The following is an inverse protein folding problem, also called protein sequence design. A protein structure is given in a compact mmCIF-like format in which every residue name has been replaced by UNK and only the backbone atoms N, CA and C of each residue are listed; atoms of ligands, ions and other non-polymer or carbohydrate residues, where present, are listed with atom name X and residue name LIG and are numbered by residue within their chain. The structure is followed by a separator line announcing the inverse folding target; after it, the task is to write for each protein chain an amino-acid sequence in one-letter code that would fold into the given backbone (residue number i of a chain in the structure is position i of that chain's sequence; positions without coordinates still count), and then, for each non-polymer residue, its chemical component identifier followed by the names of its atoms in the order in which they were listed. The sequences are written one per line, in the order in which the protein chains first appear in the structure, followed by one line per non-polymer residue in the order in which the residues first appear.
data_IF_408210798500
#
_entry.id   IF_408210798500
#
_cell.length_a   1.000
_cell.length_b   1.000
_cell.length_c   1.000
_cell.angle_alpha   90.00
_cell.angle_beta   90.00
_cell.angle_gamma   90.00
#
_symmetry.space_group_name_H-M   'P 1'
#
loop_
_entity.id
_entity.type
_entity.pdbx_description
1 polymer ?
#
# COMPACT_ATOMS: atom_id res chain seq x y z
N UNK A 1 -5.63 2.99 32.14
CA UNK A 1 -4.35 1.97 32.01
C UNK A 1 -3.67 1.87 30.21
N UNK A 2 -2.84 2.28 30.11
CA UNK A 2 -2.24 1.93 28.87
C UNK A 2 -2.79 0.88 28.07
N UNK A 3 -2.65 0.81 26.84
CA UNK A 3 -2.80 -0.54 26.01
C UNK A 3 -1.70 -0.44 24.85
N UNK A 4 -1.21 -1.71 24.28
CA UNK A 4 -0.65 -1.83 22.81
C UNK A 4 -1.54 -1.91 21.59
N UNK A 5 -1.07 -1.57 20.67
CA UNK A 5 -1.51 -1.70 19.25
C UNK A 5 -0.52 -1.97 18.25
N UNK A 6 -0.66 -3.08 17.71
CA UNK A 6 0.48 -3.60 16.62
C UNK A 6 0.15 -3.17 14.85
N UNK A 7 0.39 -2.92 14.24
CA UNK A 7 0.64 -3.37 12.91
C UNK A 7 1.68 -3.56 11.99
N UNK A 8 1.36 -4.35 10.81
CA UNK A 8 2.19 -4.75 10.02
C UNK A 8 2.47 -4.32 8.74
N UNK A 9 3.86 -4.20 7.93
CA UNK A 9 3.69 -3.75 6.57
C UNK A 9 4.40 -4.98 6.04
N UNK A 10 5.01 -4.82 4.57
CA UNK A 10 5.55 -5.61 3.52
C UNK A 10 6.35 -4.86 2.47
N UNK A 11 7.30 -5.28 2.22
CA UNK A 11 8.30 -4.59 1.34
C UNK A 11 7.81 -5.00 0.07
N UNK A 12 8.31 -3.72 -1.26
CA UNK A 12 8.00 -4.06 -2.45
C UNK A 12 8.45 -5.21 -3.15
N UNK A 13 9.12 -6.03 -2.18
CA UNK A 13 9.71 -7.46 -3.25
C UNK A 13 8.88 -8.80 -2.26
N UNK A 14 8.00 -8.31 -1.33
CA UNK A 14 7.11 -9.67 -0.45
C UNK A 14 6.16 -9.90 -1.82
N UNK A 15 6.10 -11.09 -1.92
CA UNK A 15 5.62 -12.21 -3.13
C UNK A 15 4.57 -11.46 -3.53
N UNK A 16 3.04 -11.07 -2.53
CA UNK A 16 2.07 -10.45 -2.54
C UNK A 16 2.30 -9.46 -3.38
N UNK A 17 3.25 -8.12 -2.86
CA UNK A 17 3.51 -6.77 -3.45
C UNK A 17 4.35 -6.72 -4.38
N UNK A 18 4.46 -8.22 -5.49
CA UNK A 18 4.97 -8.22 -6.23
C UNK A 18 4.09 -8.20 -7.25
N UNK A 19 3.19 -9.36 -6.69
CA UNK A 19 2.05 -9.61 -7.49
C UNK A 19 0.84 -8.27 -8.07
N UNK A 20 0.33 -7.41 -6.79
CA UNK A 20 0.24 -6.08 -6.68
C UNK A 20 0.86 -5.37 -7.89
N UNK A 21 2.02 -5.23 -7.85
CA UNK A 21 2.42 -4.11 -8.95
C UNK A 21 2.75 -4.85 -10.27
N UNK A 22 2.57 -6.00 -10.09
CA UNK A 22 2.31 -6.18 -11.77
C UNK A 22 1.16 -5.83 -12.52
N UNK A 23 -0.10 -6.01 -11.27
CA UNK A 23 -1.39 -6.21 -12.12
C UNK A 23 -1.65 -4.51 -11.86
N UNK A 24 -1.28 -3.53 -10.75
CA UNK A 24 -1.27 -2.00 -11.24
C UNK A 24 -0.35 -1.37 -12.35
N UNK A 25 0.96 -2.19 -12.70
CA UNK A 25 1.62 -2.12 -14.28
C UNK A 25 0.91 -2.36 -14.96
N UNK A 26 0.26 -3.06 -15.52
CA UNK A 26 -0.42 -3.76 -16.18
C UNK A 26 -1.67 -2.99 -16.56
N UNK A 27 -2.52 -2.51 -15.47
CA UNK A 27 -3.75 -1.72 -15.92
C UNK A 27 -3.45 -0.08 -15.79
N UNK A 28 -2.08 0.44 -15.16
CA UNK A 28 -1.20 1.57 -16.35
C UNK A 28 -1.35 1.99 -17.45
N UNK A 29 -0.76 0.60 -18.04
CA UNK A 29 -0.39 0.36 -19.51
C UNK A 29 -1.57 0.44 -20.34
N UNK A 30 -3.01 -0.44 -19.97
CA UNK A 30 -4.23 -0.37 -20.52
C UNK A 30 -4.75 1.51 -19.90
N UNK A 31 -4.61 1.85 -19.56
CA UNK A 31 -4.84 3.40 -19.29
C UNK A 31 -4.34 4.43 -20.11
N UNK A 32 -3.12 4.22 -20.18
CA UNK A 32 -2.31 4.99 -20.90
C UNK A 32 -2.86 5.20 -22.40
N UNK A 33 -2.90 4.09 -22.76
CA UNK A 33 -3.46 3.78 -24.45
C UNK A 33 -4.73 4.45 -24.73
N UNK A 34 -5.80 3.55 -23.80
CA UNK A 34 -6.97 3.84 -24.12
C UNK A 34 -7.96 4.66 -22.06
N UNK A 35 -8.25 5.43 -22.17
CA UNK A 35 -8.72 5.96 -20.67
C UNK A 35 -9.70 5.15 -20.49
N UNK A 36 -11.03 4.80 -21.00
CA UNK A 36 -12.32 3.82 -20.73
C UNK A 36 -11.96 2.17 -21.05
N UNK A 37 -10.64 1.78 -20.91
CA UNK A 37 -10.09 0.76 -20.45
C UNK A 37 -11.32 0.09 -19.14
N UNK A 38 -11.63 -1.28 -19.29
CA UNK A 38 -12.40 -2.03 -18.15
C UNK A 38 -11.34 -3.11 -17.77
N UNK A 39 -10.51 -3.28 -16.64
CA UNK A 39 -9.56 -4.33 -15.79
C UNK A 39 -9.79 -4.51 -14.79
N UNK A 40 -10.06 -5.81 -14.76
CA UNK A 40 -9.90 -6.88 -13.94
C UNK A 40 -8.81 -7.67 -13.44
N UNK A 41 -7.36 -7.35 -13.48
CA UNK A 41 -6.11 -8.01 -13.64
C UNK A 41 -5.56 -8.82 -12.21
N UNK A 42 -5.92 -9.39 -12.38
CA UNK A 42 -4.77 -10.71 -11.17
C UNK A 42 -3.53 -11.14 -11.23
N UNK A 43 -2.14 -11.40 -10.89
CA UNK A 43 -1.30 -11.73 -10.69
C UNK A 43 -1.28 -12.73 -9.60
N UNK A 44 -0.12 -14.16 -10.01
CA UNK A 44 -0.15 -15.07 -9.32
C UNK A 44 1.64 -14.82 -9.43
N UNK A 45 2.22 -15.21 -8.16
CA UNK A 45 3.75 -14.69 -8.69
C UNK A 45 4.32 -16.38 -7.61
N UNK A 46 5.25 -17.25 -8.27
CA UNK A 46 6.13 -18.42 -7.16
C UNK A 46 7.03 -18.60 -8.08
N UNK A 47 7.87 -19.47 -7.44
CA UNK A 47 9.09 -19.94 -8.17
C UNK A 47 9.01 -19.88 -9.58
N UNK A 48 10.33 -19.08 -10.17
CA UNK A 48 10.13 -19.10 -11.85
C UNK A 48 9.18 -18.35 -12.86
N UNK A 49 7.96 -18.13 -11.86
CA UNK A 49 6.73 -18.22 -12.62
C UNK A 49 5.79 -16.82 -12.02
N UNK A 50 5.56 -16.15 -13.47
CA UNK A 50 3.99 -15.16 -13.25
C UNK A 50 2.83 -15.66 -13.95
N UNK A 51 1.61 -15.98 -13.56
CA UNK A 51 0.57 -16.02 -14.38
C UNK A 51 -0.40 -14.47 -14.18
N UNK A 52 -0.77 -14.23 -15.38
CA UNK A 52 -1.85 -13.02 -15.27
C UNK A 52 -3.07 -13.20 -15.60
N UNK A 53 -4.10 -13.20 -14.95
CA UNK A 53 -4.91 -13.52 -15.18
C UNK A 53 -6.52 -12.35 -15.36
N UNK A 54 -7.23 -12.58 -15.39
CA UNK A 54 -8.94 -11.87 -15.50
C UNK A 54 -9.70 -11.22 -16.87
N UNK A 55 -10.33 -10.20 -16.65
CA UNK A 55 -11.26 -9.89 -17.65
C UNK A 55 -10.53 -7.95 -17.97
N UNK A 56 -10.46 -8.10 -19.34
CA UNK A 56 -10.00 -6.91 -19.87
C UNK A 56 -10.94 -6.40 -21.11
N UNK A 57 -11.84 -5.21 -21.35
CA UNK A 57 -12.50 -4.43 -22.28
C UNK A 57 -11.57 -3.37 -22.88
N UNK A 58 -10.57 -3.04 -23.44
CA UNK A 58 -10.02 -2.42 -24.27
C UNK A 58 -9.34 -2.45 -26.05
N UNK A 59 -9.54 -0.89 -26.22
CA UNK A 59 -8.67 -0.82 -27.50
C UNK A 59 -7.71 -0.64 -28.06
N UNK A 60 -6.89 -0.85 -26.52
CA UNK A 60 -5.49 -0.51 -26.34
C UNK A 60 -5.09 -2.13 -26.03
N UNK A 61 -3.38 -1.88 -27.26
CA UNK A 61 -2.20 -3.48 -26.95
C UNK A 61 -1.64 -3.09 -26.02
N UNK A 62 -1.76 -4.05 -25.49
CA UNK A 62 -0.51 -4.02 -23.81
C UNK A 62 0.52 -5.46 -24.07
N UNK A 63 1.65 -5.23 -23.92
CA UNK A 63 2.57 -6.34 -24.33
C UNK A 63 2.82 -6.62 -23.10
N UNK A 64 2.24 -7.71 -22.35
CA UNK A 64 2.14 -8.05 -21.14
C UNK A 64 3.48 -8.87 -20.51
N UNK A 65 4.19 -9.43 -21.16
CA UNK A 65 5.46 -9.92 -20.84
C UNK A 65 6.57 -8.48 -20.60
N UNK A 66 6.86 -7.59 -21.47
CA UNK A 66 7.45 -6.97 -21.28
C UNK A 66 7.06 -5.73 -20.16
N UNK A 67 5.98 -5.81 -19.72
CA UNK A 67 5.27 -5.17 -18.23
C UNK A 67 5.47 -5.78 -17.33
N UNK A 68 5.66 -7.02 -17.22
CA UNK A 68 5.72 -7.75 -16.19
C UNK A 68 7.22 -8.00 -15.59
N UNK A 69 7.78 -7.99 -16.75
CA UNK A 69 8.91 -8.46 -16.37
C UNK A 69 10.33 -6.90 -16.11
N UNK A 70 9.52 -6.05 -17.05
CA UNK A 70 10.07 -4.37 -16.08
C UNK A 70 9.63 -3.83 -14.80
N UNK A 71 8.62 -4.43 -14.21
CA UNK A 71 7.97 -4.60 -12.95
C UNK A 71 8.81 -5.79 -11.97
N UNK A 72 9.30 -6.34 -12.29
CA UNK A 72 10.16 -7.53 -11.22
C UNK A 72 11.43 -6.96 -11.56
N UNK A 73 12.00 -6.48 -12.40
CA UNK A 73 13.48 -5.75 -12.86
C UNK A 73 13.28 -5.12 -11.87
N UNK A 74 12.63 -3.66 -11.82
CA UNK A 74 12.36 -2.44 -11.43
C UNK A 74 12.57 -2.85 -9.74
N UNK A 75 11.54 -3.64 -9.26
CA UNK A 75 11.73 -4.23 -7.92
C UNK A 75 13.16 -4.60 -7.26
N UNK A 76 13.75 -4.73 -8.43
CA UNK A 76 15.32 -5.53 -8.19
C UNK A 76 15.11 -7.27 -7.66
N UNK A 77 14.47 -7.92 -8.39
CA UNK A 77 14.58 -9.31 -8.69
C UNK A 77 15.58 -9.41 -10.15
N UNK A 78 16.27 -9.52 -10.53
CA UNK A 78 17.32 -9.22 -11.66
C UNK A 78 18.45 -10.17 -11.51
N UNK A 79 18.50 -11.16 -10.73
CA UNK A 79 19.70 -12.45 -10.36
C UNK A 79 18.80 -13.89 -10.52
N UNK A 80 19.22 -13.96 -10.79
CA UNK A 80 19.08 -16.05 -11.43
C UNK A 80 19.21 -16.79 -10.09
N UNK A 81 20.20 -16.37 -8.98
CA UNK A 81 20.32 -17.11 -8.15
C UNK A 81 19.05 -16.46 -6.80
N UNK A 82 18.06 -15.66 -7.38
CA UNK A 82 16.54 -15.21 -6.20
C UNK A 82 15.85 -16.57 -6.97
N UNK A 83 16.34 -16.94 -7.54
CA UNK A 83 15.00 -18.47 -8.28
C UNK A 83 13.72 -17.67 -8.78
N UNK A 84 13.75 -16.56 -9.01
CA UNK A 84 12.44 -15.69 -9.34
C UNK A 84 13.27 -14.21 -9.54
N UNK A 85 13.54 -14.01 -11.34
CA UNK A 85 14.00 -12.71 -11.95
C UNK A 85 13.18 -12.69 -13.30
N UNK A 86 12.90 -11.02 -13.33
CA UNK A 86 12.45 -10.42 -14.63
C UNK A 86 12.84 -10.84 -15.77
N UNK A 87 14.49 -11.86 -15.88
CA UNK A 87 14.84 -11.77 -17.30
C UNK A 87 14.73 -13.24 -17.64
N UNK A 88 14.36 -14.25 -16.77
CA UNK A 88 14.40 -15.52 -17.20
C UNK A 88 13.20 -16.04 -16.73
N UNK A 89 12.49 -16.00 -15.72
CA UNK A 89 10.68 -15.88 -15.19
C UNK A 89 9.73 -16.38 -16.34
N UNK A 90 9.32 -17.86 -16.37
CA UNK A 90 8.04 -17.58 -17.11
C UNK A 90 6.81 -16.68 -16.76
N UNK A 91 6.28 -16.13 -18.31
CA UNK A 91 5.41 -15.12 -17.84
C UNK A 91 4.35 -15.84 -18.60
N UNK A 92 3.39 -16.33 -18.06
CA UNK A 92 1.51 -16.76 -19.41
C UNK A 92 0.57 -15.90 -19.00
N UNK A 93 -0.09 -15.79 -19.46
CA UNK A 93 -1.13 -14.74 -19.83
C UNK A 93 -2.47 -15.77 -19.88
N UNK A 94 -3.59 -15.05 -19.07
CA UNK A 94 -4.97 -15.83 -19.18
C UNK A 94 -5.83 -14.92 -19.31
N UNK A 95 -5.45 -13.59 -19.66
CA UNK A 95 -6.53 -12.44 -19.69
C UNK A 95 -7.50 -12.35 -21.17
N UNK A 96 -8.84 -12.70 -20.90
CA UNK A 96 -9.56 -12.76 -21.68
C UNK A 96 -10.94 -11.14 -21.54
N UNK A 97 -11.86 -11.39 -22.87
CA UNK A 97 -12.68 -10.11 -22.61
C UNK A 97 -13.68 -10.58 -22.01
N UNK A 98 -13.79 -9.38 -21.07
CA UNK A 98 -15.27 -8.60 -20.33
C UNK A 98 -16.37 -9.22 -20.75
N UNK A 99 -17.25 -10.18 -19.75
CA UNK A 99 -18.79 -10.27 -20.00
C UNK A 99 -19.47 -9.22 -20.43
N UNK A 100 -20.23 -9.36 -21.74
CA UNK A 100 -21.22 -8.76 -21.98
C UNK A 100 -22.38 -8.21 -21.28
N UNK A 101 -22.67 -8.64 -20.17
CA UNK A 101 -23.57 -8.70 -19.07
C UNK A 101 -23.17 -8.12 -18.42
N UNK A 102 -22.03 -7.79 -17.30
CA UNK A 102 -21.58 -7.08 -16.67
C UNK A 102 -21.66 -5.78 -16.81
N UNK A 103 -21.39 -5.26 -18.39
CA UNK A 103 -21.29 -4.18 -19.03
C UNK A 103 -22.47 -3.91 -18.66
N UNK A 104 -23.83 -4.18 -19.17
CA UNK A 104 -24.93 -3.57 -19.62
C UNK A 104 -25.10 -2.68 -18.04
N UNK A 105 -25.04 -3.23 -17.07
CA UNK A 105 -25.10 -2.68 -15.57
C UNK A 105 -24.60 -1.54 -15.29
N UNK A 106 -22.94 -1.00 -15.85
CA UNK A 106 -22.00 -0.36 -15.31
C UNK A 106 -22.44 0.92 -17.10
N UNK A 107 -22.66 0.72 -17.69
CA UNK A 107 -22.85 1.49 -18.79
C UNK A 107 -24.18 2.12 -19.26
N UNK A 108 -24.98 3.17 -18.84
CA UNK A 108 -26.16 3.73 -18.88
C UNK A 108 -25.81 4.76 -20.07
N UNK A 109 -26.79 4.97 -20.44
CA UNK A 109 -26.67 6.51 -21.84
C UNK A 109 -26.28 7.71 -21.49
N UNK A 110 -26.08 7.55 -19.75
CA UNK A 110 -25.46 8.58 -19.49
C UNK A 110 -24.38 8.60 -18.36
N UNK A 111 -23.63 8.90 -18.57
CA UNK A 111 -21.68 9.01 -17.44
C UNK A 111 -22.45 9.40 -16.51
N UNK A 112 -23.16 10.36 -16.24
CA UNK A 112 -23.41 10.32 -14.81
C UNK A 112 -24.15 9.52 -13.95
N UNK A 113 -24.68 8.74 -14.56
CA UNK A 113 -25.67 7.84 -13.95
C UNK A 113 -25.19 6.24 -14.15
N UNK A 114 -23.60 6.47 -14.72
CA UNK A 114 -22.75 5.23 -14.57
C UNK A 114 -23.29 4.55 -12.88
N UNK A 115 -23.69 3.28 -13.15
CA UNK A 115 -23.88 2.37 -12.21
C UNK A 115 -22.79 2.31 -11.39
N UNK A 116 -22.37 1.50 -10.26
CA UNK A 116 -21.56 0.95 -9.08
C UNK A 116 -21.26 -0.62 -10.22
N UNK A 117 -20.24 -0.75 -10.33
CA UNK A 117 -19.88 -1.99 -11.36
C UNK A 117 -19.73 -3.65 -10.61
N UNK A 118 -20.09 -3.00 -9.14
CA UNK A 118 -20.29 -4.12 -8.12
C UNK A 118 -21.50 -3.68 -6.96
N UNK A 119 -21.87 -4.55 -6.24
CA UNK A 119 -22.19 -4.38 -4.93
C UNK A 119 -20.85 -4.63 -3.93
N UNK A 120 -20.70 -3.83 -2.67
CA UNK A 120 -20.27 -4.05 -1.62
C UNK A 120 -19.97 -2.77 -0.92
N UNK A 121 -19.24 -3.39 0.51
CA UNK A 121 -18.74 -1.53 0.90
C UNK A 121 -17.52 -1.79 1.69
N UNK A 122 -17.18 -0.32 1.36
CA UNK A 122 -16.16 0.43 1.37
C UNK A 122 -15.95 1.26 2.43
N UNK A 123 -14.80 1.31 3.42
CA UNK A 123 -14.33 2.06 4.41
C UNK A 123 -13.10 2.89 3.96
N UNK A 124 -13.13 4.11 4.59
CA UNK A 124 -12.11 4.93 5.02
C UNK A 124 -12.10 5.32 6.66
N UNK A 125 -10.35 5.60 6.77
CA UNK A 125 -10.58 5.80 8.15
C UNK A 125 -9.55 6.81 7.99
N UNK A 126 -9.18 8.23 9.25
CA UNK A 126 -8.53 9.08 9.39
C UNK A 126 -8.41 9.08 11.09
N UNK A 127 -7.15 9.17 11.58
CA UNK A 127 -6.78 9.52 13.00
C UNK A 127 -5.69 10.83 13.32
N UNK A 128 -5.63 11.18 14.50
CA UNK A 128 -4.48 12.33 14.83
C UNK A 128 -3.14 11.72 15.03
N UNK A 129 -3.12 10.60 14.64
CA UNK A 129 -2.00 9.96 15.27
C UNK A 129 -0.45 10.64 14.29
N UNK A 130 -0.21 11.01 12.80
CA UNK A 130 0.26 11.37 12.48
C UNK A 130 -0.15 12.65 11.60
N UNK A 131 0.61 13.41 11.12
CA UNK A 131 0.63 14.48 10.34
C UNK A 131 -0.47 14.07 9.17
N UNK A 132 -0.26 12.87 8.67
CA UNK A 132 -0.57 11.94 7.55
C UNK A 132 -1.81 11.89 7.93
N UNK A 133 -2.76 11.75 9.13
CA UNK A 133 -4.30 11.18 9.85
C UNK A 133 -3.92 10.01 9.16
N UNK A 134 -3.04 8.49 9.52
CA UNK A 134 -2.53 7.31 9.25
C UNK A 134 -2.61 7.11 10.95
N UNK A 135 -2.99 5.82 11.34
CA UNK A 135 -2.47 5.00 12.21
C UNK A 135 -0.78 5.08 12.59
N UNK A 136 -0.26 5.48 13.55
CA UNK A 136 1.35 5.57 13.39
C UNK A 136 1.76 3.96 13.61
N UNK A 137 1.75 2.95 14.18
CA UNK A 137 2.30 1.85 13.99
C UNK A 137 2.38 1.47 12.16
N UNK A 138 1.12 1.58 11.93
CA UNK A 138 1.20 1.41 10.52
C UNK A 138 2.12 2.00 9.42
N UNK A 139 2.38 3.52 9.88
CA UNK A 139 2.88 4.52 9.30
C UNK A 139 4.47 4.05 9.45
N UNK A 140 4.84 4.33 10.69
CA UNK A 140 6.02 3.49 10.85
C UNK A 140 6.58 1.95 10.27
N UNK A 141 5.81 0.72 10.02
CA UNK A 141 6.19 0.35 9.18
C UNK A 141 6.57 0.35 7.91
N UNK A 142 5.47 0.70 7.45
CA UNK A 142 6.15 1.89 5.91
C UNK A 142 6.84 2.50 5.76
N UNK A 143 7.27 3.31 6.18
CA UNK A 143 8.68 4.09 6.60
C UNK A 143 9.75 3.35 6.88
N UNK A 144 9.92 2.39 8.18
CA UNK A 144 10.63 1.80 7.95
C UNK A 144 11.49 0.71 6.54
N UNK A 145 10.27 0.11 5.95
CA UNK A 145 10.59 -0.60 4.54
C UNK A 145 10.37 0.14 3.39
N UNK A 146 10.11 1.34 3.52
CA UNK A 146 10.62 2.70 2.28
C UNK A 146 11.96 3.11 2.39
N UNK A 147 12.76 2.93 3.46
CA UNK A 147 14.42 3.42 3.99
C UNK A 147 15.01 2.30 3.45
N UNK A 148 14.67 1.08 3.89
CA UNK A 148 15.31 0.06 3.94
C UNK A 148 15.23 -0.29 1.96
N UNK A 149 14.31 0.00 1.32
CA UNK A 149 14.09 -0.43 0.00
C UNK A 149 14.88 0.95 -0.43
N UNK A 150 15.00 2.15 0.24
CA UNK A 150 15.94 2.72 -0.50
C UNK A 150 17.57 3.09 -0.36
N UNK A 151 17.98 2.44 0.60
CA UNK A 151 19.32 2.08 0.71
C UNK A 151 19.90 1.13 -0.44
N UNK A 152 18.53 0.09 -0.71
CA UNK A 152 19.12 -1.30 -1.54
C UNK A 152 19.11 -0.70 -2.92
N UNK A 153 18.46 0.11 -3.27
CA UNK A 153 18.15 0.57 -4.91
C UNK A 153 19.67 1.83 -4.81
N UNK A 154 19.83 2.50 -4.01
CA UNK A 154 20.85 3.72 -4.35
C UNK A 154 22.05 3.55 -3.56
N UNK A 155 21.83 3.16 -2.26
CA UNK A 155 23.18 3.03 -1.31
C UNK A 155 23.57 1.30 -1.40
N UNK A 156 23.67 0.70 -1.95
CA UNK A 156 23.61 -0.93 -1.59
C UNK A 156 25.51 -1.35 -1.06
N UNK A 157 26.33 -0.42 -1.17
CA UNK A 157 27.27 -0.55 -0.62
C UNK A 157 27.50 -0.14 1.19
N UNK A 158 25.81 0.29 1.54
CA UNK A 158 25.20 0.32 3.04
C UNK A 158 25.51 -0.78 3.88
N UNK A 159 24.92 -1.70 3.18
CA UNK A 159 23.76 -3.09 2.99
C UNK A 159 23.72 -3.82 2.35
N UNK A 160 25.22 -4.11 1.79
CA UNK A 160 25.38 -5.03 0.33
C UNK A 160 24.54 -6.35 0.44
N UNK A 161 24.20 -6.87 1.25
CA UNK A 161 23.60 -8.18 1.57
C UNK A 161 22.16 -7.81 1.20
N UNK A 162 21.22 -7.01 1.35
CA UNK A 162 20.21 -6.50 1.38
C UNK A 162 19.44 -7.80 -0.05
N UNK A 163 18.23 -8.32 0.07
CA UNK A 163 17.68 -8.78 -0.89
C UNK A 163 16.25 -7.78 -1.02
N UNK A 164 15.25 -7.82 -1.87
CA UNK A 164 13.72 -7.36 -2.20
C UNK A 164 12.89 -7.83 -0.98
N UNK A 165 12.69 -9.10 -0.74
CA UNK A 165 11.79 -9.43 0.70
C UNK A 165 11.66 -9.10 1.79
N UNK A 166 11.55 -7.92 2.71
CA UNK A 166 11.11 -7.52 3.98
C UNK A 166 9.38 -7.49 4.34
N UNK A 167 10.00 -7.80 5.63
CA UNK A 167 8.78 -7.35 6.65
C UNK A 167 9.12 -6.50 7.36
N UNK A 168 7.97 -5.85 8.48
CA UNK A 168 8.13 -4.90 9.73
C UNK A 168 7.00 -4.61 10.25
N UNK A 169 6.99 -4.75 11.77
CA UNK A 169 5.96 -4.74 12.59
C UNK A 169 6.66 -3.78 13.75
N UNK A 170 5.68 -2.52 14.01
CA UNK A 170 5.67 -1.52 14.89
C UNK A 170 4.60 -1.97 16.11
N UNK A 171 4.89 -1.82 17.30
CA UNK A 171 4.10 -2.04 18.71
C UNK A 171 3.95 -1.04 19.20
N UNK A 172 2.88 -0.12 19.76
CA UNK A 172 2.79 1.41 19.95
C UNK A 172 2.46 0.96 21.25
N UNK A 173 3.03 1.87 22.21
CA UNK A 173 2.39 2.41 23.67
C UNK A 173 1.39 3.21 23.67
N UNK A 174 -0.04 3.04 23.85
CA UNK A 174 -1.03 4.00 24.03
C UNK A 174 -1.66 4.04 25.11
N UNK A 175 -1.91 5.39 25.53
CA UNK A 175 -2.61 5.93 26.28
C UNK A 175 -3.85 5.86 26.98
N UNK A 176 -4.34 5.25 27.85
CA UNK A 176 -5.65 4.45 28.16
C UNK A 176 -7.00 5.33 27.96
N UNK A 177 -6.31 6.61 28.14
CA UNK A 177 -7.88 7.51 28.42
C UNK A 177 -7.68 8.67 27.34
N UNK A 178 -6.61 9.17 26.96
CA UNK A 178 -6.57 10.55 25.53
C UNK A 178 -6.21 9.55 24.26
N UNK A 179 -6.03 8.08 23.69
CA UNK A 179 -5.73 7.26 23.15
C UNK A 179 -4.86 7.98 22.46
N UNK A 180 -3.77 8.70 22.99
CA UNK A 180 -2.57 9.23 22.04
C UNK A 180 -1.04 8.25 22.32
N UNK A 181 -0.51 8.27 20.91
CA UNK A 181 1.08 7.03 20.99
C UNK A 181 1.28 7.71 22.53
N UNK A 182 2.04 6.82 22.88
CA UNK A 182 2.74 7.07 23.93
C UNK A 182 4.52 6.98 23.90
N UNK A 183 4.90 5.90 23.64
CA UNK A 183 6.23 5.69 23.09
C UNK A 183 5.72 4.12 21.64
N UNK A 184 7.16 3.18 21.12
CA UNK A 184 7.40 2.66 20.13
C UNK A 184 7.56 1.52 21.44
N UNK A 185 7.38 0.10 21.28
CA UNK A 185 7.44 -0.59 22.52
C UNK A 185 7.90 -1.75 22.06
N UNK A 186 7.60 -1.79 20.69
CA UNK A 186 8.57 -3.18 19.90
C UNK A 186 8.64 -2.64 18.44
N UNK A 187 10.09 -3.30 17.94
CA UNK A 187 10.26 -3.30 16.81
C UNK A 187 10.65 -4.57 16.10
N UNK A 188 9.91 -5.29 14.70
CA UNK A 188 10.42 -6.41 14.48
C UNK A 188 10.45 -6.20 13.03
N UNK A 189 11.69 -6.87 12.36
CA UNK A 189 12.06 -6.43 11.24
C UNK A 189 12.69 -8.06 10.46
N UNK A 190 11.97 -8.11 9.49
CA UNK A 190 12.62 -10.26 8.82
C UNK A 190 12.95 -9.44 7.73
N UNK A 191 14.35 -9.25 7.40
CA UNK A 191 15.10 -8.62 5.62
C UNK A 191 15.32 -10.09 5.09
N UNK A 192 15.12 -10.26 3.95
CA UNK A 192 15.87 -10.93 2.96
C UNK A 192 17.24 -10.75 2.72
N UNK A 193 18.25 -11.57 2.91
CA UNK A 193 19.74 -11.10 2.77
C UNK A 193 20.79 -12.50 1.99
N UNK A 194 22.14 -12.08 1.31
CA UNK A 194 22.25 -12.54 1.11
C UNK A 194 23.12 -13.65 1.95
N UNK A 195 23.80 -14.76 1.35
CA UNK A 195 24.64 -15.41 2.16
C UNK A 195 26.46 -14.99 2.46
N UNK A 196 26.49 -14.03 3.44
CA UNK A 196 28.09 -13.54 3.06
C UNK A 196 29.08 -13.67 4.64
N UNK A 197 30.50 -13.65 4.22
CA UNK A 197 31.09 -13.23 5.42
C UNK A 197 31.71 -12.39 6.13
N UNK A 198 30.91 -12.13 7.11
CA UNK A 198 31.34 -11.08 7.92
C UNK A 198 32.88 -10.18 8.07
N UNK A 199 32.94 -8.96 7.91
CA UNK A 199 34.68 -8.73 8.70
C UNK A 199 34.75 -9.28 9.69
N UNK A 200 34.28 -9.52 10.40
CA UNK A 200 35.07 -10.40 11.91
C UNK A 200 35.63 -11.44 11.56
N UNK A 201 34.76 -12.14 10.58
CA UNK A 201 35.67 -13.82 10.39
C UNK A 201 36.38 -13.81 8.94
N UNK A 202 37.05 -12.69 8.17
CA UNK A 202 37.91 -11.76 7.60
C UNK A 202 37.10 -12.19 6.05
N UNK A 203 38.37 -12.12 5.12
CA UNK A 203 37.82 -12.12 3.76
C UNK A 203 38.43 -13.24 3.10
N UNK A 204 36.97 -14.19 2.84
CA UNK A 204 36.97 -15.78 2.49
C UNK A 204 35.72 -15.70 1.57
N UNK A 205 35.59 -16.85 0.92
CA UNK A 205 34.55 -17.64 0.09
C UNK A 205 33.31 -17.89 1.64
N UNK A 206 32.01 -17.57 1.45
CA UNK A 206 31.44 -18.27 2.28
C UNK A 206 31.41 -19.89 2.08
N UNK A 207 31.44 -21.05 1.88
CA UNK A 207 31.74 -21.62 1.58
C UNK A 207 33.45 -22.30 2.56
N UNK A 208 33.99 -21.30 2.48
CA UNK A 208 35.44 -21.55 2.97
C UNK A 208 35.23 -21.27 4.76
N UNK A 209 34.61 -20.14 4.64
CA UNK A 209 34.26 -19.93 6.02
C UNK A 209 33.48 -20.90 7.09
N UNK A 210 32.37 -21.08 6.30
CA UNK A 210 31.51 -22.41 7.04
C UNK A 210 32.51 -23.67 7.21
N UNK A 211 33.46 -24.11 6.49
CA UNK A 211 34.72 -24.92 6.44
C UNK A 211 35.29 -24.90 7.24
N UNK A 212 35.18 -23.63 7.75
CA UNK A 212 36.74 -23.02 9.14
C UNK A 212 36.14 -22.96 9.92
N UNK A 213 34.77 -22.18 10.31
CA UNK A 213 34.40 -21.75 11.73
C UNK A 213 33.19 -22.68 11.95
N UNK A 214 32.64 -23.52 10.87
CA UNK A 214 31.26 -24.01 10.78
C UNK A 214 29.88 -23.10 10.82
N UNK A 215 29.12 -24.08 10.25
CA UNK A 215 28.22 -23.17 9.50
C UNK A 215 27.52 -22.03 10.86
N UNK A 216 27.21 -23.00 12.08
CA UNK A 216 26.38 -22.00 13.12
C UNK A 216 27.12 -20.45 13.71
N UNK A 217 28.14 -20.70 13.29
CA UNK A 217 29.44 -19.68 14.18
C UNK A 217 29.30 -18.57 12.91
N UNK A 218 29.44 -18.67 11.52
CA UNK A 218 29.15 -17.87 10.21
C UNK A 218 27.80 -17.84 10.49
N UNK A 219 26.96 -17.96 10.29
CA UNK A 219 25.12 -17.70 10.66
C UNK A 219 25.40 -16.49 12.25
N UNK A 220 25.75 -17.19 13.20
CA UNK A 220 25.43 -15.79 13.88
C UNK A 220 26.48 -14.83 13.78
N UNK A 221 27.72 -14.96 13.32
CA UNK A 221 28.02 -13.55 13.05
C UNK A 221 27.62 -12.69 11.91
N UNK A 222 27.44 -13.43 10.68
CA UNK A 222 25.97 -12.78 9.64
C UNK A 222 24.56 -11.92 10.29
N UNK A 223 23.89 -12.42 11.38
CA UNK A 223 22.81 -11.81 11.67
C UNK A 223 23.32 -11.24 13.15
N UNK A 224 24.67 -11.03 13.47
CA UNK A 224 24.89 -10.05 14.44
C UNK A 224 25.37 -8.29 13.51
N UNK A 225 25.85 -9.09 12.59
CA UNK A 225 26.47 -7.63 11.63
C UNK A 225 24.75 -7.25 10.93
N UNK A 226 23.85 -7.87 10.58
CA UNK A 226 22.67 -7.32 10.27
C UNK A 226 21.94 -6.52 10.96
N UNK A 227 21.94 -7.49 12.74
CA UNK A 227 21.15 -6.73 13.45
C UNK A 227 22.13 -5.39 13.39
N UNK A 228 23.45 -5.51 13.86
CA UNK A 228 24.09 -4.06 13.82
C UNK A 228 24.11 -3.03 12.82
N UNK A 229 24.06 -3.65 11.38
CA UNK A 229 23.77 -2.18 11.10
C UNK A 229 22.12 -1.81 10.79
N UNK A 230 21.04 -2.51 10.79
CA UNK A 230 19.47 -2.01 11.67
C UNK A 230 19.89 -1.10 12.57
N UNK A 231 20.45 -1.59 13.82
CA UNK A 231 20.62 -0.01 14.95
C UNK A 231 21.08 0.82 14.32
N UNK A 232 22.39 0.86 13.65
CA UNK A 232 23.34 1.60 13.52
C UNK A 232 23.04 2.52 12.06
N UNK A 233 22.78 2.38 11.06
CA UNK A 233 21.83 2.82 9.99
C UNK A 233 20.55 3.15 9.51
N UNK A 234 19.86 1.61 9.68
CA UNK A 234 18.70 1.92 9.58
C UNK A 234 17.60 2.76 10.37
N UNK A 235 17.81 2.43 11.68
CA UNK A 235 16.69 2.94 12.85
C UNK A 235 17.47 4.47 13.15
N UNK A 236 18.70 5.13 13.11
CA UNK A 236 18.90 6.41 12.89
C UNK A 236 18.37 7.00 11.52
N UNK A 237 18.36 6.35 10.80
CA UNK A 237 17.35 7.09 9.42
C UNK A 237 16.22 6.83 9.33
N UNK A 238 15.19 5.96 10.04
CA UNK A 238 14.10 6.54 10.51
C UNK A 238 13.74 7.28 11.16
N UNK A 239 14.33 7.37 11.79
CA UNK A 239 14.26 8.74 13.25
C UNK A 239 14.67 10.22 12.49
N UNK A 240 15.51 10.63 11.73
CA UNK A 240 15.80 11.47 10.96
C UNK A 240 14.78 11.64 9.54
N UNK A 241 14.29 10.86 9.15
CA UNK A 241 12.92 10.89 8.19
C UNK A 241 11.80 11.27 8.96
N UNK A 242 11.45 11.18 10.59
CA UNK A 242 10.17 11.66 10.67
C UNK A 242 9.87 12.94 11.45
N UNK A 243 9.04 13.44 11.89
CA UNK A 243 8.65 14.90 12.08
C UNK A 243 9.28 14.73 13.80
N UNK A 244 9.76 15.72 14.63
CA UNK A 244 10.22 15.50 15.63
C UNK A 244 9.36 14.85 16.48
N UNK A 245 7.96 15.38 16.62
CA UNK A 245 7.44 14.55 17.79
C UNK A 245 7.37 12.88 17.59
N UNK A 246 7.25 12.83 16.28
CA UNK A 246 7.05 11.65 16.02
C UNK A 246 8.33 10.67 16.13
N UNK A 247 9.46 11.15 15.92
CA UNK A 247 10.74 10.78 16.24
C UNK A 247 11.39 9.97 17.64
N UNK A 248 10.71 11.32 18.51
CA UNK A 248 10.92 11.48 20.47
C UNK A 248 10.00 10.09 21.20
N UNK A 249 9.33 9.63 20.11
CA UNK A 249 8.57 8.32 20.44
C UNK A 249 9.04 6.84 19.98
N UNK A 250 10.48 6.80 19.21
CA UNK A 250 11.07 5.68 18.72
C UNK A 250 12.42 5.90 19.65
N UNK A 251 12.12 5.28 20.88
CA UNK A 251 13.46 5.20 21.95
C UNK A 251 13.03 4.23 22.87
N UNK A 252 13.69 3.26 23.31
CA UNK A 252 13.79 2.41 24.15
C UNK A 252 12.99 1.15 23.92
N UNK A 253 12.92 0.95 23.12
CA UNK A 253 12.53 -0.29 22.23
C UNK A 253 12.84 -1.98 22.31
N UNK A 254 12.19 -3.32 22.19
CA UNK A 254 12.77 -4.19 22.09
C UNK A 254 12.61 -3.99 20.69
N UNK A 255 13.65 -4.88 19.99
CA UNK A 255 14.09 -5.06 18.72
C UNK A 255 14.41 -6.31 18.76
N UNK A 256 13.84 -6.57 17.42
CA UNK A 256 13.69 -8.35 17.03
C UNK A 256 14.06 -7.94 15.33
N UNK A 257 15.70 -8.44 14.67
CA UNK A 257 15.81 -8.48 13.53
C UNK A 257 16.54 -9.95 13.20
N UNK A 258 15.62 -10.59 12.21
CA UNK A 258 15.38 -12.20 11.61
C UNK A 258 15.19 -12.92 12.70
N UNK A 259 14.03 -12.66 13.40
CA UNK A 259 14.04 -13.83 14.66
C UNK A 259 14.34 -14.48 14.49
N UNK A 260 14.46 -15.77 13.58
CA UNK A 260 14.17 -16.98 13.24
C UNK A 260 15.56 -17.65 12.74
N UNK A 261 16.03 -16.55 12.54
CA UNK A 261 17.60 -16.53 12.24
C UNK A 261 17.70 -16.09 11.14
N UNK A 262 18.62 -16.98 9.90
CA UNK A 262 18.95 -16.39 8.55
C UNK A 262 17.88 -16.57 7.73
N UNK A 263 17.28 -15.55 6.85
CA UNK A 263 16.47 -15.57 5.90
C UNK A 263 17.05 -15.04 4.52
N UNK A 264 17.23 -16.13 4.07
CA UNK A 264 17.69 -16.47 2.56
C UNK A 264 17.16 -16.77 1.62
N UNK A 265 16.14 -17.33 1.67
CA UNK A 265 15.01 -18.00 0.74
C UNK A 265 13.80 -17.40 0.95
N UNK A 266 13.41 -16.32 0.32
CA UNK A 266 12.28 -15.11 0.19
C UNK A 266 12.05 -15.17 -1.19
N UNK A 267 10.93 -13.78 -1.02
CA UNK A 267 10.63 -13.25 -2.00
C UNK A 267 8.96 -14.59 -2.78
N UNK A 268 8.88 -14.39 -3.93
CA UNK A 268 8.77 -15.37 -4.98
C UNK A 268 9.00 -16.60 -5.00
N UNK A 269 10.14 -17.02 -4.61
CA UNK A 269 11.15 -18.11 -4.35
C UNK A 269 10.52 -18.95 -3.24
N UNK A 270 10.10 -18.42 -1.87
CA UNK A 270 10.37 -18.81 -0.71
C UNK A 270 8.56 -18.83 -0.49
N UNK A 271 7.50 -18.01 -0.72
CA UNK A 271 6.42 -18.42 -0.60
C UNK A 271 5.97 -17.32 -1.78
N UNK A 272 4.48 -17.83 -2.21
CA UNK A 272 3.60 -17.98 -3.24
C UNK A 272 3.01 -16.52 -3.13
N UNK A 273 3.11 -15.58 -4.01
CA UNK A 273 2.32 -13.83 -4.12
C UNK A 273 0.79 -14.25 -4.83
N UNK A 274 -0.04 -13.51 -4.41
CA UNK A 274 -1.93 -13.40 -5.28
C UNK A 274 -1.39 -11.67 -4.91
N UNK A 275 -2.29 -11.00 -6.20
CA UNK A 275 -2.87 -9.61 -6.13
C UNK A 275 -4.01 -9.85 -4.82
N UNK A 276 -3.71 -8.68 -4.28
CA UNK A 276 -5.25 -8.67 -3.15
C UNK A 276 -4.97 -9.32 -1.72
N UNK A 277 -4.15 -10.04 -1.37
CA UNK A 277 -3.77 -10.59 -0.11
C UNK A 277 -3.23 -9.89 0.66
N UNK A 278 -2.49 -8.23 1.08
CA UNK A 278 -2.35 -7.95 1.38
C UNK A 278 -3.11 -6.41 1.78
N UNK A 279 -4.37 -6.59 1.84
CA UNK A 279 -5.01 -5.34 1.93
C UNK A 279 -5.13 -4.50 3.06
N UNK A 280 -5.14 -5.04 4.06
CA UNK A 280 -5.08 -4.49 5.53
C UNK A 280 -4.09 -3.65 5.50
N UNK A 281 -2.42 -4.24 4.90
CA UNK A 281 -1.20 -3.49 4.79
C UNK A 281 -1.55 -2.20 3.73
N UNK A 282 -2.56 -2.46 2.25
CA UNK A 282 -2.63 -1.31 1.64
C UNK A 282 -3.61 -0.38 2.29
N UNK A 283 -4.31 -0.18 3.56
CA UNK A 283 -5.22 0.42 4.02
C UNK A 283 -4.61 1.02 5.73
N UNK A 284 -5.13 0.55 6.61
CA UNK A 284 -5.38 1.03 7.78
C UNK A 284 -4.03 0.16 8.80
N UNK A 285 -4.09 -0.98 8.91
CA UNK A 285 -2.99 -1.60 9.63
C UNK A 285 -4.09 -2.34 10.34
N UNK A 286 -5.02 -2.37 10.32
CA UNK A 286 -6.06 -3.04 11.47
C UNK A 286 -6.72 -1.62 12.44
N UNK A 287 -6.63 -0.92 12.19
CA UNK A 287 -7.31 0.15 12.88
C UNK A 287 -8.33 0.48 12.46
N UNK A 288 -8.64 0.81 11.21
CA UNK A 288 -9.85 0.94 10.72
C UNK A 288 -10.48 -0.40 9.86
N UNK A 289 -11.42 -0.78 9.67
CA UNK A 289 -12.21 -1.82 9.19
C UNK A 289 -11.68 -1.54 7.43
N UNK A 290 -12.32 -3.04 6.80
CA UNK A 290 -11.87 -2.91 5.49
C UNK A 290 -13.14 -3.74 4.57
N UNK A 291 -13.85 -3.77 3.36
CA UNK A 291 -14.98 -4.50 3.05
C UNK A 291 -14.29 -5.40 2.48
N UNK A 292 -13.04 -6.30 1.92
CA UNK A 292 -12.39 -7.08 1.90
C UNK A 292 -11.77 -7.37 0.31
N UNK A 293 -12.77 -6.18 -0.23
CA UNK A 293 -12.22 -5.81 -2.11
C UNK A 293 -10.83 -5.61 -1.90
N UNK A 294 -9.63 -5.99 -2.80
CA UNK A 294 -8.76 -6.07 -3.47
C UNK A 294 -8.34 -4.76 -4.31
N UNK A 295 -7.83 -3.77 -4.38
CA UNK A 295 -7.49 -2.50 -5.04
C UNK A 295 -6.88 -2.87 -6.58
N UNK A 296 -5.25 -3.28 -6.17
CA UNK A 296 -4.36 -3.50 -7.34
C UNK A 296 -4.78 -4.40 -8.50
N UNK A 297 -5.16 -3.75 -9.24
CA UNK A 297 -5.30 -4.62 -10.59
C UNK A 297 -6.83 -3.94 -11.48
N UNK A 298 -7.70 -3.41 -10.39
CA UNK A 298 -8.97 -2.97 -10.89
C UNK A 298 -9.04 -1.51 -11.21
N UNK A 299 -9.72 -1.44 -12.60
CA UNK A 299 -10.08 0.07 -13.20
C UNK A 299 -11.21 1.00 -12.16
N UNK A 300 -11.31 1.88 -12.12
CA UNK A 300 -12.05 2.93 -11.13
C UNK A 300 -13.54 2.92 -11.90
N UNK A 301 -14.07 2.13 -12.30
CA UNK A 301 -15.12 1.11 -12.31
C UNK A 301 -15.44 0.64 -11.03
N UNK A 302 -14.52 -0.27 -10.68
CA UNK A 302 -14.75 -1.29 -9.83
C UNK A 302 -14.99 -0.07 -8.45
N UNK A 303 -16.03 -0.30 -7.92
CA UNK A 303 -16.32 0.98 -6.68
C UNK A 303 -14.97 0.35 -5.31
N UNK A 304 -14.94 -0.81 -5.18
CA UNK A 304 -14.13 -1.83 -4.24
C UNK A 304 -12.69 -0.41 -4.39
N UNK A 305 -12.23 0.01 -5.40
CA UNK A 305 -11.30 0.48 -5.19
C UNK A 305 -11.34 2.18 -5.41
N UNK A 306 -12.56 2.40 -6.53
CA UNK A 306 -12.82 4.14 -6.40
C UNK A 306 -13.88 4.61 -4.87
N UNK A 307 -14.49 4.09 -4.86
CA UNK A 307 -15.17 4.57 -3.32
C UNK A 307 -14.40 4.09 -2.12
N UNK A 308 -13.49 3.00 -1.55
CA UNK A 308 -12.40 3.00 -1.13
C UNK A 308 -11.43 4.61 -0.47
N UNK A 309 -11.24 5.18 -1.74
CA UNK A 309 -10.39 6.38 -2.14
C UNK A 309 -11.06 7.58 -1.66
N UNK A 310 -12.63 7.71 -1.92
CA UNK A 310 -13.84 8.69 -1.49
C UNK A 310 -13.66 8.31 -0.16
N UNK A 311 -14.17 7.25 0.41
CA UNK A 311 -14.30 7.20 1.98
C UNK A 311 -12.84 7.68 2.93
N UNK A 312 -11.87 7.54 2.30
CA UNK A 312 -10.58 7.82 2.85
C UNK A 312 -10.21 9.41 2.73
N UNK A 313 -11.01 10.06 1.64
CA UNK A 313 -11.00 11.03 1.50
C UNK A 313 -11.42 12.39 2.33
N UNK A 314 -13.02 11.42 2.28
CA UNK A 314 -13.99 12.12 3.50
C UNK A 314 -13.77 11.90 4.87
N UNK A 315 -13.02 10.93 5.14
CA UNK A 315 -12.86 10.79 6.76
C UNK A 315 -11.23 11.90 7.04
N UNK A 316 -10.45 11.57 6.08
CA UNK A 316 -9.49 12.79 6.20
C UNK A 316 -9.79 13.75 6.40
N UNK A 317 -10.82 14.39 5.55
CA UNK A 317 -11.16 15.86 5.51
C UNK A 317 -12.22 16.24 6.84
N UNK A 318 -12.71 15.12 7.07
CA UNK A 318 -13.45 15.58 8.09
C UNK A 318 -12.69 15.84 9.48
N UNK A 319 -11.44 15.07 10.03
CA UNK A 319 -10.24 15.06 10.83
C UNK A 319 -10.22 16.16 10.98
N UNK A 320 -9.47 16.39 9.71
CA UNK A 320 -8.14 17.54 9.71
C UNK A 320 -9.22 18.61 9.80
N UNK A 321 -10.80 19.07 9.47
CA UNK A 321 -11.19 20.18 9.56
C UNK A 321 -11.84 20.21 11.22
N UNK A 322 -11.74 19.31 11.99
CA UNK A 322 -12.03 19.20 13.63
C UNK A 322 -13.35 18.77 13.74
N UNK A 323 -13.96 17.94 12.69
CA UNK A 323 -15.67 17.31 13.41
C UNK A 323 -15.18 16.43 14.15
N UNK A 324 -14.07 15.83 14.60
CA UNK A 324 -13.84 14.43 14.75
C UNK A 324 -11.90 14.36 15.02
N UNK A 325 -11.64 13.48 16.41
CA UNK A 325 -10.12 13.33 16.02
C UNK A 325 -9.97 12.29 15.60
N UNK A 326 -10.54 11.02 15.39
CA UNK A 326 -10.73 9.76 14.98
C UNK A 326 -12.08 9.62 13.96
N UNK A 327 -12.39 9.09 12.94
CA UNK A 327 -13.26 8.80 11.97
C UNK A 327 -13.29 7.44 10.96
N UNK A 328 -13.87 6.57 10.70
CA UNK A 328 -14.46 5.73 9.67
C UNK A 328 -15.75 6.35 9.46
N UNK A 329 -15.42 6.12 7.81
CA UNK A 329 -16.52 6.71 6.81
C UNK A 329 -16.49 5.17 5.89
N UNK A 330 -17.92 4.78 6.24
CA UNK A 330 -18.61 3.56 5.35
C UNK A 330 -19.50 4.06 4.16
N UNK A 331 -18.43 3.58 3.00
CA UNK A 331 -19.96 3.39 2.19
C UNK A 331 -20.11 2.58 1.05
N UNK A 332 -21.82 1.81 0.95
CA UNK A 332 -21.98 0.66 0.30
C UNK A 332 -22.76 1.38 -0.95
N UNK A 333 -22.48 -0.32 -1.67
CA UNK A 333 -23.23 0.55 -3.53
C UNK A 333 -24.05 -1.03 -3.70
N UNK A 334 -24.98 -1.42 -4.63
CA UNK A 334 -25.58 -1.59 -4.93
C UNK A 334 -24.87 -2.23 -6.48
N UNK A 335 -24.65 -2.86 -7.35
CA UNK A 335 -24.60 -3.25 -8.70
C UNK A 335 -25.51 -2.51 -9.54
N UNK A 336 -25.21 -1.82 -10.41
CA UNK A 336 -25.61 -0.83 -11.52
C UNK A 336 -26.96 0.35 -10.63
N UNK A 337 -26.96 0.48 -9.32
CA UNK A 337 -27.09 2.03 -8.58
C UNK A 337 -25.86 2.86 -8.32
N UNK A 338 -26.10 4.19 -9.35
CA UNK A 338 -25.12 4.82 -9.28
C UNK A 338 -24.69 5.71 -7.94
N UNK A 339 -25.82 6.01 -7.20
CA UNK A 339 -25.61 6.16 -5.65
C UNK A 339 -25.81 5.35 -4.71
N UNK A 340 -24.54 5.76 -3.50
CA UNK A 340 -24.75 4.70 -2.40
C UNK A 340 -25.93 4.22 -1.81
N UNK A 341 -26.22 2.79 -1.67
CA UNK A 341 -27.19 2.47 -0.83
C UNK A 341 -27.02 2.90 0.50
N UNK A 342 -26.17 3.18 1.30
CA UNK A 342 -25.78 4.14 2.55
C UNK A 342 -24.64 4.21 2.36
N UNK A 343 -24.32 5.30 3.81
CA UNK A 343 -23.64 6.15 4.34
C UNK A 343 -23.27 6.15 5.77
N UNK A 344 -22.09 5.42 6.21
CA UNK A 344 -22.51 5.46 7.79
C UNK A 344 -20.84 6.11 8.42
N UNK A 345 -20.77 7.11 9.26
CA UNK A 345 -19.86 7.35 10.19
C UNK A 345 -19.86 7.08 11.27
N UNK A 346 -18.65 6.45 12.15
CA UNK A 346 -17.93 6.64 13.19
C UNK A 346 -16.93 7.27 13.55
N UNK A 347 -16.76 8.36 14.35
CA UNK A 347 -16.21 9.30 15.30
C UNK A 347 -15.81 8.70 16.36
N UNK A 348 -15.81 7.52 16.37
CA UNK A 348 -15.38 6.36 17.91
C UNK A 348 -16.05 7.13 19.20
N UNK A 349 -16.76 8.41 19.44
CA UNK A 349 -17.08 9.13 20.20
C UNK A 349 -15.97 10.47 20.37
N UNK A 350 -15.45 10.53 19.41
CA UNK A 350 -14.50 11.69 19.60
C UNK A 350 -15.08 12.74 18.76
N UNK A 351 -15.95 13.08 18.35
CA UNK A 351 -16.80 14.58 17.32
C UNK A 351 -16.99 15.38 18.54
N UNK A 352 -16.78 16.55 17.64
CA UNK A 352 -16.73 17.88 18.81
C UNK A 352 -18.05 18.66 18.56
N UNK A 353 -18.25 19.54 19.39
CA UNK A 353 -19.54 20.76 19.55
C UNK A 353 -20.73 19.63 19.74
N UNK A 354 -21.30 18.72 20.21
CA UNK A 354 -22.28 17.51 20.19
C UNK A 354 -22.73 17.11 19.21
N UNK A 355 -21.75 16.90 18.16
CA UNK A 355 -22.29 16.00 16.53
C UNK A 355 -22.30 15.04 17.23
N UNK A 356 -23.61 14.30 16.40
CA UNK A 356 -23.97 13.05 16.32
C UNK A 356 -23.44 12.51 15.20
N UNK A 357 -22.78 11.03 15.11
CA UNK A 357 -22.34 10.62 13.63
C UNK A 357 -23.53 10.14 12.84
N UNK A 358 -24.74 10.08 12.91
CA UNK A 358 -25.58 10.27 11.97
C UNK A 358 -26.31 11.51 11.54
N UNK A 359 -25.96 12.51 12.33
CA UNK A 359 -25.86 14.19 11.40
C UNK A 359 -24.86 14.52 11.04
N UNK A 360 -23.13 13.84 11.27
CA UNK A 360 -21.99 13.74 10.42
C UNK A 360 -22.41 13.29 9.30
N UNK A 361 -22.90 11.66 8.98
CA UNK A 361 -23.39 11.04 7.80
C UNK A 361 -24.19 11.58 6.57
N UNK A 362 -25.46 12.25 7.39
CA UNK A 362 -26.50 13.16 6.59
C UNK A 362 -25.70 14.44 5.94
N UNK A 363 -24.57 14.87 6.52
CA UNK A 363 -23.94 16.17 6.02
C UNK A 363 -23.11 16.01 4.57
N UNK A 364 -22.64 14.50 5.23
CA UNK A 364 -21.28 13.58 3.90
C UNK A 364 -21.80 14.11 2.97
N UNK A 365 -23.22 12.87 3.40
CA UNK A 365 -23.86 12.62 1.54
C UNK A 365 -24.61 14.15 1.18
N UNK A 366 -24.68 14.95 1.59
CA UNK A 366 -25.25 16.53 0.96
C UNK A 366 -23.96 17.29 0.48
N UNK A 367 -22.99 17.21 0.91
CA UNK A 367 -21.81 17.98 0.32
C UNK A 367 -20.84 17.21 -0.74
N UNK A 368 -20.74 15.91 -0.79
CA UNK A 368 -19.65 14.78 -1.37
C UNK A 368 -20.96 14.32 -2.06
N UNK A 369 -20.76 14.33 -3.62
CA UNK A 369 -21.50 13.69 -4.66
C UNK A 369 -20.61 12.22 -4.73
N UNK A 370 -21.23 11.09 -4.24
CA UNK A 370 -20.43 9.77 -3.71
C UNK A 370 -21.01 8.99 -5.28
N UNK A 371 -21.43 9.32 -6.69
CA UNK A 371 -21.51 9.00 -7.76
C UNK A 371 -20.39 8.78 -8.42
N UNK A 372 -20.23 6.91 -8.80
CA UNK A 372 -18.92 6.39 -9.04
C UNK A 372 -18.45 7.50 -10.06
N UNK A 373 -18.76 7.88 -11.23
CA UNK A 373 -18.02 9.03 -12.43
C UNK A 373 -17.74 9.86 -11.39
N UNK A 374 -18.44 10.60 -10.53
CA UNK A 374 -17.96 12.50 -10.09
C UNK A 374 -17.03 11.77 -9.03
N UNK A 375 -16.92 10.48 -8.80
CA UNK A 375 -15.52 9.81 -7.69
C UNK A 375 -14.17 10.04 -8.85
N UNK A 376 -14.40 9.56 -9.58
CA UNK A 376 -13.95 8.85 -10.97
C UNK A 376 -13.26 10.50 -11.32
N UNK A 377 -14.04 11.35 -11.53
CA UNK A 377 -13.79 12.93 -12.20
C UNK A 377 -12.62 13.62 -11.22
N UNK A 378 -13.48 13.61 -10.10
CA UNK A 378 -12.80 14.23 -8.87
C UNK A 378 -11.53 13.99 -9.08
N UNK A 379 -11.00 12.67 -8.63
CA UNK A 379 -9.13 12.15 -8.71
C UNK A 379 -8.85 11.94 -9.65
N UNK A 380 -9.35 12.25 -10.96
CA UNK A 380 -8.70 11.81 -12.23
C UNK A 380 -8.36 10.39 -12.48
N UNK A 381 -8.60 9.38 -12.11
CA UNK A 381 -8.65 8.23 -11.94
C UNK A 381 -8.34 7.37 -12.90
N UNK A 382 -9.03 7.90 -14.37
CA UNK A 382 -8.75 7.31 -15.96
C UNK A 382 -7.25 7.03 -16.16
N UNK A 383 -6.63 8.06 -15.54
CA UNK A 383 -5.15 8.06 -15.90
C UNK A 383 -4.33 7.08 -15.29
N UNK A 384 -2.53 6.95 -15.83
CA UNK A 384 -1.77 5.77 -15.36
C UNK A 384 -1.23 6.21 -14.41
N UNK A 385 -2.17 6.28 -12.93
CA UNK A 385 -1.60 6.47 -11.20
C UNK A 385 -1.68 5.56 -10.39
N UNK A 386 -1.55 4.31 -10.76
CA UNK A 386 -2.06 3.41 -10.22
C UNK A 386 -0.74 2.32 -9.34
N UNK A 387 0.12 2.17 -10.38
CA UNK A 387 1.54 1.65 -10.12
C UNK A 387 2.60 1.90 -8.58
N UNK A 388 2.32 3.49 -8.42
CA UNK A 388 2.82 4.13 -7.15
C UNK A 388 2.22 3.56 -5.87
N UNK A 389 0.60 3.20 -6.27
CA UNK A 389 0.07 2.40 -4.80
C UNK A 389 0.30 1.32 -4.56
N UNK A 390 0.70 0.53 -5.58
CA UNK A 390 0.74 -1.09 -5.14
C UNK A 390 1.79 -1.81 -3.95
N UNK A 391 2.65 -0.15 -3.56
CA UNK A 391 3.53 -0.64 -2.47
C UNK A 391 3.05 0.48 -1.27
N UNK A 392 3.73 -0.28 -0.23
CA UNK A 392 3.93 0.95 0.78
C UNK A 392 2.39 1.76 1.14
N UNK A 393 1.48 1.13 1.17
CA UNK A 393 0.04 1.48 1.37
C UNK A 393 -0.41 2.45 0.05
N UNK A 394 -1.71 2.50 0.00
CA UNK A 394 -2.75 2.94 -0.84
C UNK A 394 -3.32 4.61 0.05
N UNK A 395 -2.71 4.40 1.00
CA UNK A 395 -3.57 5.58 2.06
C UNK A 395 -1.74 6.35 2.97
N UNK A 396 -2.34 7.40 3.40
CA UNK A 396 -1.74 8.03 4.11
C UNK A 396 -0.29 8.65 2.80
N UNK A 397 -0.12 9.09 1.75
CA UNK A 397 0.84 9.08 0.77
C UNK A 397 0.67 10.66 0.75
N UNK A 398 1.66 11.20 0.24
CA UNK A 398 1.81 12.85 0.27
C UNK A 398 1.47 12.59 -1.38
N UNK A 399 0.55 13.84 -1.51
CA UNK A 399 0.07 13.92 -2.98
C UNK A 399 1.01 14.68 -3.42
N UNK A 400 1.36 14.26 -5.29
CA UNK A 400 2.28 15.31 -6.10
C UNK A 400 1.48 15.17 -7.20
N UNK A 401 2.22 15.94 -8.22
CA UNK A 401 1.79 16.24 -9.79
C UNK A 401 2.99 15.33 -10.67
N UNK A 402 2.73 14.84 -11.46
CA UNK A 402 3.61 14.43 -12.95
C UNK A 402 2.89 14.60 -14.07
N UNK A 403 4.10 14.61 -14.68
CA UNK A 403 3.57 14.28 -16.33
C UNK A 403 4.17 13.03 -16.08
N UNK A 404 2.99 12.01 -17.22
CA UNK A 404 2.59 11.20 -18.23
C UNK A 404 2.23 11.42 -19.47
N UNK A 405 1.91 10.54 -19.91
CA UNK A 405 1.76 10.06 -21.56
C UNK A 405 0.51 9.54 -21.51
N UNK A 406 -0.57 9.90 -21.78
CA UNK A 406 -1.95 9.24 -22.40
C UNK A 406 -2.47 9.33 -23.56
N UNK A 407 -2.34 8.72 -24.31
CA UNK A 407 -2.78 8.71 -26.10
C UNK A 407 -2.21 9.47 -26.96
N UNK A 408 -0.45 9.18 -26.30
CA UNK A 408 0.59 9.88 -26.85
C UNK A 408 0.50 10.85 -26.77
N UNK A 409 -0.02 11.79 -25.70
CA UNK A 409 0.10 13.18 -25.40
C UNK A 409 0.28 13.47 -23.66
N UNK A 410 1.00 14.22 -23.25
CA UNK A 410 1.81 14.84 -21.93
C UNK A 410 0.54 15.27 -21.40
N UNK A 411 0.23 15.43 -20.42
CA UNK A 411 -0.59 15.12 -19.62
C UNK A 411 0.33 15.65 -18.02
N UNK A 412 -0.14 16.35 -17.06
CA UNK A 412 0.41 16.64 -15.97
C UNK A 412 -0.93 15.84 -14.95
N UNK A 413 -0.90 15.22 -14.41
CA UNK A 413 -1.95 14.25 -13.17
C UNK A 413 -1.41 14.79 -11.69
N UNK A 414 -2.22 14.31 -10.96
CA UNK A 414 -2.77 14.12 -9.62
C UNK A 414 -2.57 12.62 -8.98
N UNK A 415 -1.34 12.86 -8.79
CA UNK A 415 -1.18 11.52 -7.73
C UNK A 415 -1.59 11.54 -6.70
N UNK A 416 -2.19 10.24 -5.92
CA UNK A 416 -3.06 10.20 -4.71
C UNK A 416 -3.76 11.13 -4.32
N UNK A 417 -4.82 11.85 -5.23
CA UNK A 417 -5.81 12.99 -5.18
C UNK A 417 -6.37 12.25 -3.98
N UNK A 418 -6.99 11.20 -3.79
CA UNK A 418 -7.52 11.53 -2.62
C UNK A 418 -6.82 11.65 -0.93
N UNK A 419 -5.74 11.94 -0.90
CA UNK A 419 -5.22 12.35 0.38
C UNK A 419 -5.14 14.68 0.44
N UNK A 420 -5.55 14.40 -0.69
CA UNK A 420 -6.01 16.54 -0.71
C UNK A 420 -6.63 16.17 0.41
N UNK A 421 -6.18 17.78 1.18
CA UNK A 421 -6.87 18.62 2.02
C UNK A 421 -7.93 19.86 1.06
N UNK A 422 -8.14 19.79 -0.06
CA UNK A 422 -8.80 20.86 -0.36
C UNK A 422 -10.70 21.18 0.00
N UNK A 423 -11.06 20.06 0.46
CA UNK A 423 -12.27 20.27 0.91
C UNK A 423 -12.61 20.63 2.60
N UNK A 424 -11.53 20.93 3.32
CA UNK A 424 -11.45 21.28 4.45
C UNK A 424 -12.45 22.82 4.82
N UNK A 425 -12.08 23.39 4.37
CA UNK A 425 -12.79 24.54 3.78
C UNK A 425 -14.24 24.32 3.79
N UNK A 426 -14.78 23.53 3.06
CA UNK A 426 -16.50 22.99 2.47
C UNK A 426 -16.93 22.34 3.71
N UNK A 427 -15.93 21.59 4.43
CA UNK A 427 -16.51 20.70 5.85
C UNK A 427 -16.56 21.66 6.44
N UNK A 428 -15.73 22.75 7.12
CA UNK A 428 -15.82 23.62 7.97
C UNK A 428 -17.07 24.37 7.67
N UNK A 429 -17.24 24.80 6.68
CA UNK A 429 -18.45 25.97 6.45
C UNK A 429 -19.97 25.00 6.66
N UNK A 430 -19.87 23.62 6.33
CA UNK A 430 -21.06 22.58 6.21
C UNK A 430 -21.42 22.46 8.00
N UNK A 431 -20.69 22.08 8.65
CA UNK A 431 -20.34 22.06 10.41
C UNK A 431 -20.46 23.22 11.37
N UNK A 432 -19.91 25.01 10.78
CA UNK A 432 -20.07 25.41 11.36
C UNK A 432 -18.57 25.60 12.32
N UNK A 433 -17.82 25.60 11.64
CA UNK A 433 -16.24 25.61 12.24
C UNK A 433 -15.57 26.55 11.62
#
# INVERSE_FOLDING_TARGET
MNYLFTSESVSEGHPDKVADQISDAILDEFLRQDPESKVACESFCSTGMVVVMGEVKSEAYVDIQTTVRSTINRIGYNKAEYMFDGNSCGVMSALHEQSADINRGVERGNEEEQGAGDQGMMFGYACRDTENYMPLPLYLSHRLLEILADIRHHEPELMPYLRPDAKSQFTIEYDGETHQPVKVDTIVLSTQHDEFVPASLGRMSYADAVKQYGQAKVDFEMQAKIRYDVETILIPRLKAALPEETARLVHSFILHVNPTGKFVIGGPHGDTGLTGRKIIVDTYGGKGAHGGGAFSGKDPSKVDRSAAYAARYIAKNLVAAGVADECLVQLAYAIGVARPVSVFVDTYGTAKNGLQDGEIAKKVSEIFDLRPAKIIDRFGLKNPIYAPTAAYGHMGRKPYTQAVTVQGKRKIVQFFGWELLDSVPLVKKAFGL
#
